data_IF_425627559611
#
_entry.id   IF_425627559611
#
_cell.length_a   1.000
_cell.length_b   1.000
_cell.length_c   1.000
_cell.angle_alpha   90.00
_cell.angle_beta   90.00
_cell.angle_gamma   90.00
#
_symmetry.space_group_name_H-M   'P 1'
#
loop_
_entity.id
_entity.type
_entity.pdbx_description
1 polymer ?
#
# COMPACT_ATOMS: atom_id res chain seq x y z
N UNK A 1 -2.82 12.02 6.15
CA UNK A 1 -2.76 10.72 5.28
C UNK A 1 -4.63 10.59 4.97
N UNK A 2 -4.58 9.87 6.65
CA UNK A 2 -6.54 9.44 6.59
C UNK A 2 -7.01 10.68 6.05
N UNK A 3 -6.96 11.93 6.69
CA UNK A 3 -7.95 12.93 6.07
C UNK A 3 -8.21 13.12 4.72
N UNK A 4 -7.27 13.73 3.83
CA UNK A 4 -7.18 13.14 2.99
C UNK A 4 -7.94 12.17 2.25
N UNK A 5 -8.08 10.93 2.72
CA UNK A 5 -8.82 9.77 2.11
C UNK A 5 -10.21 10.11 2.36
N UNK A 6 -10.64 10.32 3.90
CA UNK A 6 -11.46 10.67 3.97
C UNK A 6 -12.35 11.62 3.10
N UNK A 7 -11.46 13.11 2.55
CA UNK A 7 -11.97 14.09 1.64
C UNK A 7 -12.72 13.53 0.53
N UNK A 8 -11.41 12.87 0.04
CA UNK A 8 -11.62 12.26 -1.55
C UNK A 8 -12.75 11.28 -1.46
N UNK A 9 -13.23 10.39 -0.10
CA UNK A 9 -13.87 9.12 -0.71
C UNK A 9 -15.02 8.75 0.24
N UNK A 10 -15.20 9.65 1.47
CA UNK A 10 -16.28 9.62 2.47
C UNK A 10 -16.02 8.34 3.36
N UNK A 11 -15.27 7.68 3.08
CA UNK A 11 -15.02 6.63 4.01
C UNK A 11 -14.62 6.50 5.12
N UNK A 12 -15.30 6.21 6.40
CA UNK A 12 -14.49 5.87 7.62
C UNK A 12 -13.24 5.77 7.75
N UNK A 13 -12.33 6.63 8.32
CA UNK A 13 -11.20 6.65 8.56
C UNK A 13 -10.48 6.29 10.07
N UNK A 14 -9.50 5.87 10.83
CA UNK A 14 -8.79 5.67 11.78
C UNK A 14 -7.74 5.90 11.57
N UNK A 15 -7.17 6.88 12.23
CA UNK A 15 -5.69 7.16 12.56
C UNK A 15 -5.06 6.50 13.70
N UNK A 16 -4.88 5.99 14.22
CA UNK A 16 -4.10 5.58 16.16
C UNK A 16 -2.69 5.90 16.56
N UNK A 17 -1.98 6.32 15.59
CA UNK A 17 -0.75 6.92 15.50
C UNK A 17 -0.49 7.70 14.92
N UNK A 18 -0.23 9.19 15.93
CA UNK A 18 0.03 10.53 15.04
C UNK A 18 2.07 11.11 15.63
N UNK A 19 2.53 11.01 15.34
CA UNK A 19 4.45 11.03 15.46
C UNK A 19 4.87 12.89 14.60
N UNK A 20 5.20 13.52 15.35
CA UNK A 20 5.31 14.84 14.62
C UNK A 20 6.67 14.81 13.83
N UNK A 21 7.49 14.30 14.25
CA UNK A 21 8.66 13.98 13.03
C UNK A 21 8.05 13.01 12.15
N UNK A 22 8.85 13.97 11.01
CA UNK A 22 8.42 12.58 9.40
C UNK A 22 9.58 11.77 9.19
N UNK A 23 9.38 10.95 9.85
CA UNK A 23 10.27 9.64 10.41
C UNK A 23 10.03 8.35 10.21
N UNK A 24 10.49 7.05 9.89
CA UNK A 24 10.25 5.73 10.29
C UNK A 24 9.26 5.92 11.77
N UNK A 25 8.08 4.99 12.26
CA UNK A 25 7.54 5.13 13.41
C UNK A 25 8.25 5.17 15.00
N UNK A 26 9.50 4.26 14.49
CA UNK A 26 10.16 3.11 15.16
C UNK A 26 11.50 4.54 16.14
N UNK A 27 12.07 5.18 14.66
CA UNK A 27 12.51 6.35 15.04
C UNK A 27 12.23 7.71 15.75
N UNK A 28 10.67 8.10 14.78
CA UNK A 28 10.33 9.38 15.51
C UNK A 28 9.75 8.84 16.95
N UNK A 29 9.52 7.90 17.50
CA UNK A 29 9.02 7.43 18.71
C UNK A 29 10.26 7.96 19.45
N UNK A 30 11.30 7.33 18.96
CA UNK A 30 12.35 7.14 20.24
C UNK A 30 12.85 8.58 20.52
N UNK A 31 12.70 9.11 19.25
CA UNK A 31 13.54 10.63 18.81
C UNK A 31 12.68 11.50 20.20
N UNK A 32 11.22 11.33 19.89
CA UNK A 32 10.09 12.31 20.96
C UNK A 32 9.75 11.92 22.22
N UNK A 33 10.79 10.79 22.36
CA UNK A 33 10.64 9.95 23.93
C UNK A 33 9.21 9.73 24.18
N UNK A 34 8.46 9.37 22.82
CA UNK A 34 7.03 9.07 23.14
C UNK A 34 6.59 7.56 23.33
N UNK A 35 5.65 7.01 24.18
CA UNK A 35 5.62 4.96 23.62
C UNK A 35 4.47 5.02 22.95
N UNK A 36 4.14 3.89 21.46
CA UNK A 36 3.39 3.90 20.21
C UNK A 36 3.02 2.39 20.66
N UNK A 37 2.26 2.01 20.43
CA UNK A 37 1.35 0.66 20.33
C UNK A 37 2.31 -0.11 19.71
N UNK A 38 2.37 -1.35 19.91
CA UNK A 38 3.37 -2.91 19.51
C UNK A 38 2.51 -3.20 18.11
N UNK A 39 3.18 -3.38 17.28
CA UNK A 39 2.37 -4.65 16.23
C UNK A 39 1.47 -5.35 16.59
N UNK A 40 1.22 -6.09 17.81
CA UNK A 40 0.19 -7.13 18.20
C UNK A 40 -1.19 -6.58 19.27
N UNK A 41 -1.32 -5.08 19.30
CA UNK A 41 -1.82 -3.96 19.92
C UNK A 41 -3.16 -3.76 18.49
N UNK A 42 -1.71 -2.90 17.51
CA UNK A 42 -2.53 -2.93 16.20
C UNK A 42 -3.13 -3.88 15.49
N UNK A 43 -2.92 -5.14 15.51
CA UNK A 43 -3.27 -6.49 15.05
C UNK A 43 -5.40 -6.46 15.89
N UNK A 44 -4.98 -6.45 17.43
CA UNK A 44 -5.90 -6.87 18.09
C UNK A 44 -7.25 -5.26 17.54
N UNK A 45 -6.63 -4.21 17.35
CA UNK A 45 -7.24 -2.83 17.13
C UNK A 45 -8.33 -3.55 15.64
N UNK A 46 -7.33 -3.90 14.56
CA UNK A 46 -7.88 -4.45 13.22
C UNK A 46 -9.35 -5.53 13.61
N UNK A 47 -8.87 -6.27 14.07
CA UNK A 47 -9.64 -7.49 14.37
C UNK A 47 -11.24 -6.77 15.18
N UNK A 48 -11.03 -5.81 15.68
CA UNK A 48 -12.04 -5.54 16.73
C UNK A 48 -12.64 -4.61 15.43
N UNK A 49 -12.38 -4.01 13.98
CA UNK A 49 -12.52 -3.11 13.42
C UNK A 49 -13.71 -3.89 12.46
N UNK A 50 -12.43 -5.11 12.32
CA UNK A 50 -13.47 -6.09 10.89
C UNK A 50 -14.18 -6.63 11.30
N UNK A 51 -14.66 -6.91 12.47
CA UNK A 51 -16.17 -7.57 13.29
C UNK A 51 -17.12 -7.00 12.78
N UNK A 52 -17.12 -5.32 12.89
CA UNK A 52 -18.11 -4.45 12.12
C UNK A 52 -18.11 -3.84 10.77
N UNK A 53 -17.29 -4.54 10.08
CA UNK A 53 -17.13 -3.79 8.48
C UNK A 53 -16.98 -5.16 7.60
N UNK A 54 -17.69 -5.26 6.35
CA UNK A 54 -17.45 -5.78 5.08
C UNK A 54 -16.31 -5.65 4.73
N UNK A 55 -15.17 -4.71 4.67
CA UNK A 55 -14.05 -4.43 4.11
C UNK A 55 -13.21 -3.45 5.16
N UNK A 56 -11.73 -3.97 5.22
CA UNK A 56 -10.98 -3.07 5.77
C UNK A 56 -9.57 -3.28 5.68
N UNK A 57 -9.37 -1.54 4.83
CA UNK A 57 -8.02 -1.24 4.15
C UNK A 57 -6.88 -0.81 5.34
N UNK A 58 -6.00 -1.73 5.89
CA UNK A 58 -4.86 -1.14 6.30
C UNK A 58 -3.34 -0.53 5.58
N UNK A 59 -3.11 0.24 5.92
CA UNK A 59 -1.93 1.04 5.21
C UNK A 59 -1.02 0.81 6.70
N UNK A 60 0.34 0.76 6.30
CA UNK A 60 1.48 0.97 7.10
C UNK A 60 2.09 2.47 6.83
N UNK A 61 3.12 3.01 7.73
CA UNK A 61 3.88 3.88 7.52
C UNK A 61 5.29 3.48 6.62
N UNK A 62 4.95 4.16 5.70
CA UNK A 62 6.63 3.71 4.47
C UNK A 62 6.50 2.47 4.36
N UNK A 63 7.57 1.43 3.70
CA UNK A 63 7.84 0.08 3.18
C UNK A 63 7.16 -1.00 3.99
N UNK A 64 6.95 -2.02 3.70
CA UNK A 64 6.51 -3.54 4.25
C UNK A 64 7.34 -3.96 5.43
N UNK A 65 8.50 -3.65 5.13
CA UNK A 65 10.01 -3.59 6.45
C UNK A 65 9.63 -2.82 7.35
N UNK A 66 9.15 -1.00 7.34
CA UNK A 66 9.62 0.04 8.66
C UNK A 66 8.94 -0.87 9.58
N UNK A 67 9.73 -0.14 10.63
CA UNK A 67 9.67 0.00 12.10
C UNK A 67 7.99 0.50 12.41
N UNK A 68 7.28 -0.61 12.82
CA UNK A 68 6.35 0.50 13.11
C UNK A 68 5.97 0.28 14.44
N UNK A 69 6.84 -0.27 15.49
CA UNK A 69 7.37 -0.54 16.64
C UNK A 69 8.29 -0.45 17.16
N UNK A 70 8.80 -0.49 18.60
CA UNK A 70 9.95 -0.46 19.25
C UNK A 70 10.70 -1.69 19.74
N UNK A 71 10.20 -2.58 19.65
CA UNK A 71 10.22 -4.17 19.20
C UNK A 71 10.42 -4.55 18.01
N UNK A 72 10.77 -3.90 16.89
CA UNK A 72 11.16 -4.19 15.69
C UNK A 72 10.25 -4.73 14.54
N UNK A 73 8.62 -4.48 15.46
CA UNK A 73 7.75 -5.27 14.09
C UNK A 73 7.36 -4.25 13.29
N UNK A 74 7.11 -5.57 12.42
CA UNK A 74 6.70 -4.05 10.69
C UNK A 74 4.89 -4.41 10.28
N UNK A 75 4.95 -4.08 9.11
CA UNK A 75 3.31 -4.18 8.02
C UNK A 75 3.56 -5.80 8.17
N UNK A 76 4.50 -6.58 7.63
CA UNK A 76 4.56 -7.62 7.14
C UNK A 76 4.19 -8.70 8.38
N UNK A 77 5.00 -8.13 9.36
CA UNK A 77 4.35 -9.12 11.12
C UNK A 77 2.79 -8.84 11.45
N UNK A 78 2.28 -7.79 11.24
CA UNK A 78 1.14 -7.30 11.15
C UNK A 78 -0.01 -8.02 10.35
N UNK A 79 0.82 -8.21 9.09
CA UNK A 79 -0.08 -9.12 7.97
C UNK A 79 -0.31 -10.78 8.26
N UNK A 80 1.20 -11.17 8.36
CA UNK A 80 1.34 -12.25 8.86
C UNK A 80 0.31 -12.53 10.08
N UNK A 81 -0.40 -11.91 10.83
CA UNK A 81 -0.86 -12.14 12.19
C UNK A 81 -2.04 -12.35 11.86
N UNK A 82 -2.52 -11.29 11.04
CA UNK A 82 -4.09 -10.90 11.00
C UNK A 82 -4.59 -12.30 9.72
N UNK A 83 -3.57 -12.83 8.76
CA UNK A 83 -3.68 -14.20 7.85
C UNK A 83 -3.90 -15.31 8.80
N UNK A 84 -3.49 -15.34 10.01
CA UNK A 84 -3.67 -16.27 10.85
C UNK A 84 -5.56 -16.81 11.02
N UNK A 85 -5.87 -15.48 11.25
CA UNK A 85 -7.51 -15.47 11.78
C UNK A 85 -8.52 -14.99 10.47
N UNK A 86 -8.58 -14.18 9.93
CA UNK A 86 -8.83 -13.40 8.47
C UNK A 86 -8.44 -13.99 7.23
N UNK A 87 -9.35 -13.90 6.40
CA UNK A 87 -8.83 -13.52 4.65
C UNK A 87 -8.36 -12.12 4.50
N UNK A 88 -6.99 -12.26 4.51
CA UNK A 88 -6.32 -11.16 4.11
C UNK A 88 -5.79 -11.03 2.49
N UNK A 89 -5.81 -9.93 1.82
CA UNK A 89 -5.68 -9.48 0.12
C UNK A 89 -4.43 -8.59 0.92
N UNK A 90 -3.73 -9.00 0.03
CA UNK A 90 -2.12 -7.85 0.22
C UNK A 90 -2.07 -7.57 -1.07
N UNK A 91 -2.21 -5.75 -1.26
CA UNK A 91 -2.11 -5.35 -2.68
C UNK A 91 -0.64 -4.58 -2.29
N UNK A 92 -0.02 -4.67 -3.47
CA UNK A 92 1.25 -4.09 -3.03
C UNK A 92 1.41 -2.55 -4.67
N UNK A 93 1.48 -1.48 -3.73
CA UNK A 93 1.79 0.06 -4.30
C UNK A 93 3.01 0.04 -4.79
N UNK A 94 3.17 -0.02 -5.77
CA UNK A 94 4.71 0.36 -6.20
C UNK A 94 4.84 2.03 -7.24
N UNK A 95 6.37 2.22 -7.33
CA UNK A 95 6.34 3.48 -8.27
C UNK A 95 6.59 2.81 -9.79
N UNK A 96 6.63 4.14 -10.30
CA UNK A 96 6.02 4.12 -11.70
C UNK A 96 7.80 3.58 -12.72
N UNK A 97 9.08 4.58 -11.75
CA UNK A 97 10.04 5.11 -12.32
C UNK A 97 11.26 3.90 -11.82
N UNK A 98 12.37 4.32 -12.31
CA UNK A 98 13.96 3.50 -11.95
C UNK A 98 13.95 3.08 -10.97
N UNK A 99 14.32 1.66 -10.55
CA UNK A 99 14.44 1.24 -9.20
C UNK A 99 13.11 0.51 -8.89
N UNK A 100 11.82 0.48 -9.84
CA UNK A 100 10.66 0.07 -8.97
C UNK A 100 10.60 -1.40 -9.11
N UNK A 101 11.54 -2.35 -10.12
CA UNK A 101 11.23 -3.82 -10.52
C UNK A 101 12.05 -4.02 -9.35
N UNK A 102 13.38 -4.10 -9.53
CA UNK A 102 14.31 -4.38 -7.75
C UNK A 102 13.34 -4.26 -6.44
N UNK A 103 12.43 -2.99 -6.19
CA UNK A 103 11.69 -2.77 -4.76
C UNK A 103 10.37 -3.48 -4.79
N UNK A 104 10.04 -3.40 -6.06
CA UNK A 104 8.99 -4.87 -6.23
C UNK A 104 9.44 -6.48 -5.74
N UNK A 105 10.06 -6.66 -6.81
CA UNK A 105 10.66 -7.96 -6.39
C UNK A 105 10.76 -8.35 -5.08
N UNK A 106 11.87 -7.79 -4.27
CA UNK A 106 12.25 -7.78 -3.17
C UNK A 106 11.03 -7.85 -2.11
N UNK A 107 10.13 -6.70 -1.90
CA UNK A 107 8.66 -6.67 -1.48
C UNK A 107 7.88 -8.13 -1.75
N UNK A 108 7.25 -8.50 -2.73
CA UNK A 108 6.76 -9.73 -3.20
C UNK A 108 7.83 -11.06 -2.81
N UNK A 109 9.27 -11.04 -2.50
CA UNK A 109 10.07 -12.09 -2.16
C UNK A 109 9.89 -11.88 -0.40
N UNK A 110 9.42 -10.88 0.04
CA UNK A 110 9.21 -10.83 1.75
C UNK A 110 8.35 -11.39 1.82
N UNK A 111 7.02 -11.22 1.51
CA UNK A 111 6.01 -11.82 1.56
C UNK A 111 5.75 -13.39 1.30
N UNK A 112 6.65 -13.79 0.46
CA UNK A 112 6.35 -14.57 -0.18
C UNK A 112 7.28 -16.14 0.64
N UNK A 113 8.06 -15.39 1.59
CA UNK A 113 9.39 -15.68 2.84
C UNK A 113 7.69 -16.31 3.58
N UNK A 114 6.90 -15.51 3.75
CA UNK A 114 6.35 -15.76 5.07
C UNK A 114 4.72 -16.12 4.61
N UNK A 115 4.74 -16.82 3.67
CA UNK A 115 3.76 -17.22 2.96
C UNK A 115 2.46 -16.31 2.29
N UNK A 116 2.44 -15.28 2.16
CA UNK A 116 1.82 -14.27 1.86
C UNK A 116 2.11 -14.47 0.41
N UNK A 117 1.20 -14.68 -0.09
CA UNK A 117 1.06 -14.22 -2.07
C UNK A 117 0.22 -12.86 -1.90
N UNK A 118 0.73 -11.77 -2.63
CA UNK A 118 0.24 -10.53 -2.87
C UNK A 118 -0.70 -10.92 -4.35
N UNK A 119 -1.82 -10.16 -4.09
CA UNK A 119 -3.30 -10.35 -4.94
C UNK A 119 -3.02 -9.50 -6.36
N UNK A 120 -2.75 -8.38 -5.99
CA UNK A 120 -1.73 -7.31 -7.34
C UNK A 120 -1.21 -6.36 -6.95
N UNK A 121 -0.53 -5.69 -7.98
CA UNK A 121 0.11 -4.34 -7.92
C UNK A 121 -0.55 -3.32 -8.30
N UNK A 122 -0.34 -2.42 -7.91
CA UNK A 122 -1.01 -1.03 -8.15
C UNK A 122 0.24 -0.07 -8.19
N UNK A 123 0.47 0.95 -9.55
CA UNK A 123 1.38 1.84 -9.44
C UNK A 123 0.29 3.25 -9.25
N UNK A 124 1.01 3.54 -7.95
CA UNK A 124 0.47 4.55 -7.47
C UNK A 124 0.43 5.96 -7.86
N UNK A 125 1.08 6.33 -8.94
CA UNK A 125 1.32 7.38 -9.49
C UNK A 125 2.15 7.51 -10.74
N UNK A 126 1.53 7.60 -12.17
CA UNK A 126 1.42 7.26 -12.98
C UNK A 126 1.34 9.06 -13.59
N UNK A 127 2.47 9.74 -14.68
CA UNK A 127 2.94 10.96 -14.85
C UNK A 127 2.14 11.05 -16.33
N UNK A 128 1.77 12.18 -16.18
CA UNK A 128 1.11 12.58 -17.91
C UNK A 128 2.15 12.35 -18.66
N UNK A 129 3.47 12.01 -18.70
CA UNK A 129 4.22 11.80 -19.65
C UNK A 129 5.41 10.76 -19.36
N UNK A 130 5.00 9.94 -19.29
CA UNK A 130 5.52 8.36 -19.03
C UNK A 130 7.11 8.16 -19.41
N UNK A 131 8.26 8.29 -19.25
CA UNK A 131 9.36 8.47 -19.73
C UNK A 131 9.29 6.44 -20.32
N UNK A 132 10.55 6.29 -21.14
CA UNK A 132 11.14 4.78 -21.45
C UNK A 132 11.00 3.63 -20.34
N UNK A 133 11.37 4.04 -19.41
CA UNK A 133 11.68 3.75 -17.99
C UNK A 133 10.43 2.78 -17.77
N UNK A 134 9.67 3.89 -17.31
CA UNK A 134 7.85 3.72 -16.93
C UNK A 134 6.99 3.22 -17.81
N UNK A 135 7.06 3.27 -19.08
CA UNK A 135 6.41 2.33 -19.68
C UNK A 135 6.62 0.98 -19.71
N UNK A 136 8.67 0.73 -20.17
CA UNK A 136 8.85 -0.68 -19.88
C UNK A 136 8.36 -1.60 -18.51
N UNK A 137 8.18 -0.66 -17.30
CA UNK A 137 8.06 -1.41 -16.27
C UNK A 137 6.65 -1.36 -15.77
N UNK A 138 5.54 -0.90 -16.18
CA UNK A 138 4.05 -1.47 -16.88
C UNK A 138 3.94 -2.81 -17.24
N UNK A 139 5.07 -3.61 -18.22
CA UNK A 139 5.20 -4.99 -18.84
C UNK A 139 6.06 -5.54 -18.08
N UNK A 140 6.82 -4.96 -17.21
CA UNK A 140 8.01 -5.99 -16.83
C UNK A 140 7.88 -6.01 -15.18
N UNK A 141 6.89 -5.25 -14.57
CA UNK A 141 6.37 -5.21 -13.26
C UNK A 141 5.48 -6.91 -13.13
N UNK A 142 4.72 -7.33 -14.18
CA UNK A 142 4.32 -8.53 -13.64
C UNK A 142 4.75 -9.49 -14.22
N UNK A 143 5.70 -9.44 -15.42
CA UNK A 143 6.81 -10.23 -15.88
C UNK A 143 7.39 -10.70 -14.34
N UNK A 144 8.14 -9.73 -13.71
CA UNK A 144 9.35 -10.39 -13.03
C UNK A 144 8.54 -10.71 -11.95
N UNK A 145 7.84 -10.65 -11.70
CA UNK A 145 7.44 -10.98 -10.31
C UNK A 145 6.38 -11.93 -10.10
N UNK A 146 5.78 -12.00 -11.50
CA UNK A 146 4.51 -13.01 -11.62
C UNK A 146 3.28 -12.75 -10.89
N UNK A 147 2.89 -11.23 -10.44
CA UNK A 147 1.75 -10.47 -9.63
C UNK A 147 1.30 -10.07 -10.88
N UNK A 148 -0.03 -9.88 -10.76
CA UNK A 148 -0.93 -9.64 -11.75
C UNK A 148 -1.16 -7.55 -11.70
N UNK A 149 -0.81 -7.10 -12.36
CA UNK A 149 -1.19 -5.15 -12.14
C UNK A 149 -2.36 -5.10 -12.27
N UNK A 150 -3.17 -4.38 -11.30
CA UNK A 150 -4.15 -4.47 -11.09
C UNK A 150 -4.86 -2.98 -11.76
N UNK A 151 -3.97 -1.98 -11.58
CA UNK A 151 -4.35 -0.57 -11.52
C UNK A 151 -3.03 0.29 -11.72
N UNK A 152 -3.60 1.66 -12.29
CA UNK A 152 -2.77 2.47 -13.25
C UNK A 152 -3.09 4.00 -12.32
N UNK A 153 -2.81 4.36 -11.35
CA UNK A 153 -3.48 5.67 -10.62
C UNK A 153 -2.67 6.59 -11.57
N UNK A 154 -3.08 7.95 -11.72
CA UNK A 154 -2.78 9.04 -12.67
C UNK A 154 -2.19 9.94 -11.17
N UNK A 155 -1.06 10.49 -11.70
CA UNK A 155 -0.44 11.56 -10.34
C UNK A 155 -1.28 12.73 -10.72
N UNK A 156 -1.03 13.15 -9.76
CA UNK A 156 -2.14 13.99 -8.78
C UNK A 156 -3.97 13.89 -8.40
N UNK A 157 -3.95 12.13 -8.75
CA UNK A 157 -5.26 11.70 -8.23
C UNK A 157 -5.67 12.00 -6.67
N UNK A 158 -4.89 12.09 -5.63
CA UNK A 158 -4.93 12.99 -4.59
C UNK A 158 -5.15 14.06 -4.27
N UNK A 159 -5.05 15.03 -5.61
CA UNK A 159 -5.55 16.35 -5.61
C UNK A 159 -6.70 16.70 -6.27
N UNK A 160 -7.49 16.15 -6.57
CA UNK A 160 -8.60 15.93 -7.00
C UNK A 160 -10.03 16.58 -6.27
N UNK A 161 -11.11 16.93 -6.87
CA UNK A 161 -12.52 17.12 -5.96
C UNK A 161 -12.99 15.76 -5.63
N UNK A 162 -13.56 15.32 -4.72
CA UNK A 162 -13.95 14.58 -4.25
C UNK A 162 -15.31 13.54 -5.27
N UNK A 163 -15.78 14.48 -5.71
CA UNK A 163 -16.91 13.33 -6.68
C UNK A 163 -16.12 13.36 -8.60
N UNK A 164 -14.73 14.40 -8.52
CA UNK A 164 -14.28 13.59 -9.65
C UNK A 164 -13.56 12.80 -9.22
N UNK A 165 -12.75 12.38 -8.29
CA UNK A 165 -11.92 11.18 -7.57
C UNK A 165 -12.81 10.07 -7.78
N UNK A 166 -14.16 9.92 -6.97
CA UNK A 166 -15.03 9.29 -7.31
C UNK A 166 -15.26 8.28 -8.41
N UNK A 167 -16.12 9.55 -9.49
CA UNK A 167 -16.62 8.81 -10.51
C UNK A 167 -14.76 8.57 -11.67
N UNK A 168 -13.73 8.80 -11.43
CA UNK A 168 -12.37 8.35 -12.37
C UNK A 168 -12.16 7.26 -11.91
N UNK A 169 -12.06 6.57 -10.28
CA UNK A 169 -11.16 5.83 -9.62
C UNK A 169 -11.63 4.52 -10.02
N UNK A 170 -12.67 3.93 -10.93
CA UNK A 170 -12.48 2.71 -11.27
C UNK A 170 -12.14 2.45 -12.08
N UNK A 171 -11.82 3.32 -13.29
CA UNK A 171 -11.60 3.45 -14.39
C UNK A 171 -9.66 3.34 -14.53
N UNK A 172 -9.41 3.51 -13.37
CA UNK A 172 -7.96 3.37 -13.44
C UNK A 172 -7.36 1.86 -13.09
N UNK A 173 -8.39 0.90 -13.12
CA UNK A 173 -8.27 -0.69 -12.69
C UNK A 173 -9.11 -1.45 -14.17
N UNK A 174 -9.66 -1.04 -15.37
CA UNK A 174 -10.16 -0.70 -16.52
C UNK A 174 -8.89 -0.71 -17.10
N UNK A 175 -7.80 -0.66 -17.24
CA UNK A 175 -6.63 -0.35 -17.52
C UNK A 175 -5.49 -1.44 -17.76
N UNK A 176 -5.18 -2.42 -17.58
CA UNK A 176 -4.31 -3.65 -17.54
C UNK A 176 -4.58 -4.44 -18.53
N UNK A 177 -5.45 -4.64 -18.98
CA UNK A 177 -5.65 -5.75 -20.36
C UNK A 177 -4.68 -4.77 -21.57
N UNK A 178 -4.50 -3.36 -21.38
CA UNK A 178 -3.57 -2.39 -22.62
C UNK A 178 -2.28 -3.27 -22.29
N UNK A 179 -1.76 -3.65 -22.18
CA UNK A 179 0.12 -4.46 -21.70
C UNK A 179 0.07 -5.17 -22.65
N UNK A 180 -1.35 -5.97 -23.24
CA UNK A 180 -0.44 -7.10 -23.92
C UNK A 180 -0.32 -6.99 -25.73
N UNK A 181 -0.61 -5.37 -26.24
CA UNK A 181 -0.07 -4.97 -27.59
C UNK A 181 0.97 -3.84 -27.42
N UNK A 182 1.88 -3.66 -27.56
CA UNK A 182 2.56 -2.57 -27.96
C UNK A 182 3.25 -2.28 -29.35
N UNK A 183 1.87 -1.39 -30.35
CA UNK A 183 2.00 -1.04 -31.95
C UNK A 183 3.43 -0.36 -31.66
#
# INVERSE_FOLDING_TARGET
DAEVVQSLTGCTVEEWTRLDEPLAPDTAARREGVSIPRVAEHAERVRGVADDRETVIVEGAGGLLVRLDTDGGTLLDLTADLARTHPVEVVVVVAAGLGTLNHTELTVGALRARGLEPTGLVVGSWPTEPDLAERCNLVDLPRVTGVPLLAVIPAGAGSMQPDEFVAAAPTWFDGTDRAEHPS
#
